data_IF_203183901447
#
_entry.id   IF_203183901447
#
_cell.length_a   1.000
_cell.length_b   1.000
_cell.length_c   1.000
_cell.angle_alpha   90.00
_cell.angle_beta   90.00
_cell.angle_gamma   90.00
#
_symmetry.space_group_name_H-M   'P 1'
#
loop_
_entity.id
_entity.type
_entity.pdbx_description
1 polymer ?
#
# COMPACT_ATOMS: atom_id res chain seq x y z
N UNK A 1 -0.41 -14.54 8.98
CA UNK A 1 -0.61 -14.43 7.27
C UNK A 1 -0.70 -13.47 7.50
N UNK A 2 0.37 -12.97 5.86
CA UNK A 2 -0.08 -11.56 4.60
C UNK A 2 -0.66 -11.96 3.88
N UNK A 3 -1.53 -11.17 2.99
CA UNK A 3 -1.32 -11.09 1.90
C UNK A 3 -1.37 -9.66 1.43
N UNK A 4 -0.28 -9.61 0.48
CA UNK A 4 0.06 -8.65 -0.65
C UNK A 4 0.20 -8.95 -1.92
N UNK A 5 -0.60 -7.95 -2.56
CA UNK A 5 -0.67 -7.91 -3.97
C UNK A 5 0.54 -6.58 -4.79
N UNK A 6 0.98 -6.55 -6.04
CA UNK A 6 1.37 -6.06 -6.36
C UNK A 6 0.64 -5.41 -8.22
N UNK A 7 0.85 -4.05 -8.40
CA UNK A 7 0.71 -3.64 -9.77
C UNK A 7 2.00 -2.43 -10.16
N UNK A 8 2.26 -2.90 -11.59
CA UNK A 8 3.23 -1.82 -11.96
C UNK A 8 2.78 -0.79 -13.13
N UNK A 9 3.81 0.00 -13.40
CA UNK A 9 3.67 0.86 -14.56
C UNK A 9 4.46 1.93 -14.83
N UNK A 10 5.27 1.86 -15.58
CA UNK A 10 6.41 2.55 -16.63
C UNK A 10 6.14 3.74 -17.74
N UNK A 11 6.15 4.56 -17.91
CA UNK A 11 6.39 5.65 -18.91
C UNK A 11 7.38 6.85 -18.39
N UNK A 12 7.68 7.44 -19.31
CA UNK A 12 8.59 9.11 -19.51
C UNK A 12 9.92 8.31 -18.08
N UNK A 13 10.50 7.04 -18.60
CA UNK A 13 11.58 6.94 -17.49
C UNK A 13 11.35 6.63 -15.70
N UNK A 14 10.39 6.52 -15.80
CA UNK A 14 9.67 6.38 -14.46
C UNK A 14 9.01 5.09 -14.30
N UNK A 15 9.28 4.32 -13.30
CA UNK A 15 8.05 3.14 -12.80
C UNK A 15 7.49 3.45 -11.55
N UNK A 16 6.01 2.84 -11.89
CA UNK A 16 5.67 3.08 -10.25
C UNK A 16 4.95 1.88 -10.06
N UNK A 17 5.47 1.30 -8.56
CA UNK A 17 4.87 -0.11 -8.03
C UNK A 17 3.99 -0.12 -6.88
N UNK A 18 2.80 -0.53 -7.10
CA UNK A 18 1.60 -0.26 -6.05
C UNK A 18 1.62 -1.30 -5.07
N UNK A 19 1.97 -1.52 -4.31
CA UNK A 19 1.80 -3.03 -3.44
C UNK A 19 0.53 -2.67 -2.63
N UNK A 20 -0.46 -3.57 -2.61
CA UNK A 20 -1.66 -3.56 -1.71
C UNK A 20 -1.49 -4.12 -0.67
N UNK A 21 -1.87 -4.41 0.49
CA UNK A 21 -2.23 -4.97 1.75
C UNK A 21 -3.41 -5.15 2.25
N UNK A 22 -3.95 -6.50 2.26
CA UNK A 22 -5.09 -6.69 2.69
C UNK A 22 -5.08 -7.34 4.71
N UNK A 23 -6.19 -6.91 5.13
CA UNK A 23 -6.22 -7.19 6.15
C UNK A 23 -7.95 -7.54 6.76
N UNK A 24 -8.29 -8.70 7.58
CA UNK A 24 -9.56 -8.83 7.76
C UNK A 24 -10.43 -8.15 8.53
N UNK A 25 -10.15 -7.04 9.20
CA UNK A 25 -11.10 -6.04 9.52
C UNK A 25 -9.93 -4.27 9.71
N UNK A 26 -10.46 -3.52 9.58
CA UNK A 26 -10.13 -2.31 9.94
C UNK A 26 -11.25 -1.67 11.36
N UNK A 27 -10.74 -1.29 12.60
CA UNK A 27 -11.49 -1.04 14.18
C UNK A 27 -11.11 -0.36 14.22
N UNK A 28 -11.81 0.60 14.53
CA UNK A 28 -11.76 1.85 15.52
C UNK A 28 -11.29 2.29 17.16
N UNK A 29 -12.82 1.56 16.98
CA UNK A 29 -13.27 1.06 18.79
C UNK A 29 -13.03 -0.28 19.16
N UNK A 30 -12.68 -0.57 21.05
CA UNK A 30 -12.54 -1.76 21.34
C UNK A 30 -14.31 -1.48 22.18
N UNK A 31 -15.03 -3.00 22.24
CA UNK A 31 -15.94 -2.82 23.10
C UNK A 31 -17.44 -3.39 22.34
N UNK A 32 -18.25 -3.08 23.12
CA UNK A 32 -19.52 -3.13 23.11
C UNK A 32 -20.18 -2.25 21.40
N UNK A 33 -19.92 -1.38 21.64
CA UNK A 33 -19.73 -0.70 20.10
C UNK A 33 -18.94 -0.41 19.25
N UNK A 34 -17.91 -1.10 18.97
CA UNK A 34 -17.02 -1.46 18.47
C UNK A 34 -17.23 -0.94 16.87
N UNK A 35 -16.48 0.35 16.18
CA UNK A 35 -17.03 1.36 14.97
C UNK A 35 -15.53 0.57 14.39
N UNK A 36 -15.95 0.45 12.91
CA UNK A 36 -15.09 -0.29 11.90
C UNK A 36 -15.82 -0.91 10.90
N UNK A 37 -14.89 -1.42 9.62
CA UNK A 37 -15.85 -2.39 9.05
C UNK A 37 -14.77 -3.86 8.55
N UNK A 38 -15.35 -4.84 8.27
CA UNK A 38 -14.61 -5.90 7.46
C UNK A 38 -14.05 -5.58 6.54
N UNK A 39 -13.24 -6.34 6.37
CA UNK A 39 -11.92 -6.31 5.03
C UNK A 39 -11.39 -4.29 5.88
N UNK A 40 -10.21 -4.98 4.95
CA UNK A 40 -8.93 -3.62 4.84
C UNK A 40 -8.11 -3.94 3.61
N UNK A 41 -8.12 -2.82 2.60
CA UNK A 41 -6.68 -2.58 1.63
C UNK A 41 -6.44 -1.24 1.81
N UNK A 42 -5.13 -1.13 2.45
CA UNK A 42 -3.83 -0.14 2.47
C UNK A 42 -2.97 -0.41 1.14
N UNK A 43 -2.40 0.82 0.85
CA UNK A 43 -1.58 0.54 -0.14
C UNK A 43 -0.58 1.74 -0.27
N UNK A 44 1.06 0.96 -0.75
CA UNK A 44 1.93 1.90 -0.96
C UNK A 44 2.61 2.16 -2.35
N UNK A 45 2.74 2.99 -2.99
CA UNK A 45 3.28 3.54 -3.83
C UNK A 45 5.15 3.59 -4.28
N UNK A 46 5.85 2.96 -4.78
CA UNK A 46 6.95 3.21 -4.84
C UNK A 46 7.36 3.76 -6.47
N UNK A 47 8.25 5.41 -6.19
CA UNK A 47 8.23 5.64 -7.55
C UNK A 47 9.53 5.87 -7.89
N UNK A 48 10.33 4.92 -8.74
CA UNK A 48 11.34 4.36 -8.95
C UNK A 48 12.06 4.91 -10.34
N UNK A 49 13.37 5.29 -10.42
CA UNK A 49 13.66 6.28 -11.40
C UNK A 49 15.24 5.50 -11.74
N UNK A 50 16.03 5.18 -12.79
CA UNK A 50 17.67 5.08 -12.62
C UNK A 50 17.59 4.17 -11.53
N UNK A 51 16.46 2.95 -11.50
CA UNK A 51 16.78 1.75 -10.58
C UNK A 51 16.74 2.05 -9.02
N UNK A 52 16.15 3.18 -8.77
CA UNK A 52 16.39 3.25 -7.47
C UNK A 52 14.92 4.05 -6.93
N UNK A 53 14.28 3.85 -5.65
CA UNK A 53 13.13 4.54 -5.03
C UNK A 53 13.57 6.17 -4.66
N UNK A 54 12.65 6.85 -5.46
CA UNK A 54 12.86 8.06 -5.22
C UNK A 54 11.74 8.74 -4.85
N UNK A 55 10.38 8.48 -4.80
CA UNK A 55 9.29 8.56 -3.87
C UNK A 55 8.53 7.59 -3.37
N UNK A 56 8.07 7.83 -2.19
CA UNK A 56 7.03 6.66 -1.75
C UNK A 56 5.66 7.09 -1.37
N UNK A 57 4.68 6.81 -1.74
CA UNK A 57 3.18 7.35 -1.70
C UNK A 57 2.75 6.24 -0.50
N UNK A 58 2.11 6.67 0.00
CA UNK A 58 0.87 5.90 0.97
C UNK A 58 -0.29 6.38 1.03
N UNK A 59 -1.37 5.37 1.00
CA UNK A 59 -2.89 5.57 1.60
C UNK A 59 -3.15 6.25 2.83
N UNK A 60 -4.15 7.04 3.14
CA UNK A 60 -4.04 8.04 4.07
C UNK A 60 -5.66 7.59 4.25
N UNK A 61 -6.77 6.73 4.50
CA UNK A 61 -7.92 6.67 4.24
C UNK A 61 -8.49 6.75 2.83
N UNK A 62 -9.36 8.16 2.84
CA UNK A 62 -9.57 8.14 1.15
C UNK A 62 -8.20 9.10 0.60
N UNK A 63 -7.58 9.43 1.01
CA UNK A 63 -6.18 10.53 0.62
C UNK A 63 -4.90 9.49 0.45
N UNK A 64 -4.49 10.37 -0.17
CA UNK A 64 -2.63 9.62 -0.26
C UNK A 64 -1.76 10.76 0.03
N UNK A 65 -0.80 10.80 0.25
CA UNK A 65 0.08 11.20 0.33
C UNK A 65 1.45 11.07 -0.09
N UNK A 66 2.49 11.63 -0.32
CA UNK A 66 3.68 11.39 -0.96
C UNK A 66 4.67 11.24 -0.05
N UNK A 67 6.05 11.29 -0.33
CA UNK A 67 7.29 11.48 0.59
C UNK A 67 8.00 11.40 -0.64
N UNK A 68 9.37 12.46 -0.40
CA UNK A 68 10.88 11.98 -1.12
C UNK A 68 11.51 11.09 -0.29
N UNK A 69 12.40 10.24 -1.04
CA UNK A 69 13.35 9.48 -0.58
C UNK A 69 14.07 9.98 0.42
N UNK A 70 14.22 11.42 0.73
CA UNK A 70 14.93 11.63 2.27
C UNK A 70 14.17 11.75 3.38
N UNK A 71 12.83 11.64 3.44
CA UNK A 71 12.20 11.26 4.36
C UNK A 71 11.77 9.68 4.80
N UNK A 72 12.52 8.60 3.71
CA UNK A 72 12.12 7.73 4.09
C UNK A 72 13.06 7.10 4.38
N UNK A 73 12.91 5.65 5.87
CA UNK A 73 13.76 4.60 6.33
C UNK A 73 13.65 3.54 5.66
N UNK A 74 15.11 3.12 4.98
CA UNK A 74 15.22 1.91 3.99
C UNK A 74 16.02 0.83 4.71
N UNK A 75 15.37 -0.59 4.30
CA UNK A 75 16.32 -1.68 4.10
C UNK A 75 16.85 -2.08 3.06
N UNK A 76 18.29 -1.62 2.73
CA UNK A 76 18.63 -1.54 1.12
C UNK A 76 17.51 -0.94 0.15
N UNK A 77 17.22 -1.16 -0.77
CA UNK A 77 15.86 -0.90 -1.96
C UNK A 77 14.62 -0.83 -1.33
N UNK A 78 14.34 -1.46 0.00
CA UNK A 78 12.74 -1.59 0.75
C UNK A 78 12.40 -0.32 1.55
N UNK A 79 11.46 0.33 1.03
CA UNK A 79 11.52 1.58 1.96
C UNK A 79 10.11 0.72 3.30
N UNK A 80 10.78 1.19 4.23
CA UNK A 80 9.82 0.52 5.55
C UNK A 80 8.67 1.78 6.02
N UNK A 81 7.48 0.65 6.14
CA UNK A 81 6.27 1.66 6.11
C UNK A 81 5.52 0.73 7.17
N UNK A 82 4.88 0.81 8.37
CA UNK A 82 4.11 0.29 9.36
C UNK A 82 2.55 0.49 9.18
N UNK A 83 1.36 -0.02 8.94
CA UNK A 83 0.25 -0.37 9.43
C UNK A 83 -0.28 -0.11 10.38
N UNK A 84 -0.36 0.85 11.18
CA UNK A 84 -0.68 2.15 11.79
C UNK A 84 -1.93 2.14 12.49
N UNK A 85 -2.40 2.15 13.58
CA UNK A 85 -4.01 3.03 13.77
C UNK A 85 -3.29 4.37 13.96
N UNK A 86 -4.48 5.04 13.52
CA UNK A 86 -4.51 6.35 13.63
C UNK A 86 -5.09 7.28 14.99
N UNK A 87 -4.85 6.67 16.05
CA UNK A 87 -5.12 7.13 17.40
C UNK A 87 -6.54 6.96 17.37
N UNK A 88 -7.52 7.37 17.68
CA UNK A 88 -9.22 6.74 17.77
C UNK A 88 -9.96 6.42 16.14
N UNK A 89 -9.46 6.86 15.38
CA UNK A 89 -9.59 6.67 13.66
C UNK A 89 -9.30 5.46 13.36
N UNK A 90 -9.66 4.59 12.16
CA UNK A 90 -9.10 3.63 11.45
C UNK A 90 -7.25 3.26 11.30
N UNK A 91 -7.13 2.69 10.40
CA UNK A 91 -5.44 2.50 10.12
C UNK A 91 -5.28 2.91 8.93
N UNK A 92 -3.99 2.79 8.47
CA UNK A 92 -3.17 3.23 7.33
C UNK A 92 -1.85 2.84 7.45
N UNK A 93 -1.23 2.92 6.27
CA UNK A 93 0.57 2.71 6.39
C UNK A 93 0.95 4.35 6.27
N UNK A 94 1.69 3.92 7.21
CA UNK A 94 2.41 5.48 7.58
C UNK A 94 4.19 4.99 7.13
N UNK A 95 4.55 5.94 6.75
CA UNK A 95 6.29 6.14 6.79
C UNK A 95 6.51 5.35 8.56
N UNK A 96 7.82 4.51 8.59
CA UNK A 96 8.99 3.92 9.73
C UNK A 96 9.40 4.94 10.28
N UNK A 97 9.38 5.22 11.52
CA UNK A 97 10.21 6.56 12.26
C UNK A 97 11.53 5.67 13.58
N UNK A 98 12.24 6.84 14.08
CA UNK A 98 13.19 6.08 15.11
C UNK A 98 12.27 5.34 16.18
N UNK A 99 10.86 5.18 16.22
CA UNK A 99 10.60 4.47 17.50
C UNK A 99 9.65 3.24 16.60
N UNK A 100 10.36 2.78 16.03
CA UNK A 100 9.34 1.63 15.07
C UNK A 100 10.63 0.68 15.33
N UNK A 101 11.56 0.20 16.07
CA UNK A 101 12.91 -0.62 16.17
C UNK A 101 13.00 -0.65 17.54
N UNK A 102 13.14 -1.96 17.69
CA UNK A 102 12.61 -2.74 17.16
C UNK A 102 10.74 -2.75 16.03
N UNK A 103 10.85 -3.75 15.19
CA UNK A 103 9.45 -3.57 15.13
C UNK A 103 7.95 -4.35 15.46
N UNK A 104 7.04 -3.83 15.88
CA UNK A 104 6.04 -4.25 16.76
C UNK A 104 4.72 -5.44 16.02
N UNK A 105 5.67 -5.97 16.39
CA UNK A 105 5.09 -7.69 16.13
C UNK A 105 5.63 -8.84 16.97
N UNK A 106 5.59 -10.23 16.93
CA UNK A 106 5.14 -11.19 17.70
C UNK A 106 7.03 -11.91 17.57
N UNK A 107 7.85 -11.28 16.27
CA UNK A 107 8.95 -11.67 15.96
C UNK A 107 9.97 -10.77 16.37
N UNK A 108 9.62 -9.28 16.43
CA UNK A 108 10.73 -8.39 16.68
C UNK A 108 11.48 -7.79 15.24
N UNK A 109 11.01 -8.31 14.50
CA UNK A 109 11.63 -8.49 12.73
C UNK A 109 10.49 -7.72 12.03
N UNK A 110 11.67 -6.78 11.13
CA UNK A 110 10.60 -6.20 9.82
C UNK A 110 10.31 -7.31 9.07
N UNK A 111 9.12 -7.51 8.21
CA UNK A 111 8.77 -8.08 7.53
C UNK A 111 8.83 -8.43 6.17
N UNK A 112 9.14 -9.25 5.00
CA UNK A 112 9.20 -9.54 3.29
C UNK A 112 7.55 -9.72 3.54
N UNK A 113 6.37 -9.38 3.06
CA UNK A 113 5.36 -10.32 2.80
C UNK A 113 5.28 -10.92 1.25
N UNK A 114 5.48 -12.45 1.41
CA UNK A 114 5.02 -12.76 -0.45
C UNK A 114 3.80 -11.98 -0.86
N UNK A 115 4.33 -11.91 -2.06
CA UNK A 115 3.98 -10.99 -3.46
C UNK A 115 3.38 -12.04 -4.11
N UNK A 116 1.99 -11.43 -4.52
CA UNK A 116 1.79 -11.76 -5.56
C UNK A 116 1.24 -10.74 -6.85
N UNK A 117 2.26 -10.16 -8.12
CA UNK A 117 2.35 -9.49 -8.98
C UNK A 117 1.04 -9.59 -9.82
N UNK A 118 0.84 -8.78 -10.29
CA UNK A 118 -0.41 -8.91 -11.37
C UNK A 118 -0.39 -9.96 -12.41
N UNK A 119 1.03 -10.01 -12.92
CA UNK A 119 1.15 -11.08 -13.86
C UNK A 119 1.33 -12.62 -13.34
N UNK A 120 1.39 -12.89 -12.13
CA UNK A 120 1.54 -13.79 -11.21
C UNK A 120 0.30 -14.70 -10.31
N UNK A 121 -1.01 -14.15 -10.88
CA UNK A 121 -1.85 -15.18 -10.28
C UNK A 121 -1.89 -16.40 -11.04
N UNK A 122 -2.51 -17.47 -10.43
CA UNK A 122 -2.75 -18.56 -10.60
C UNK A 122 -4.25 -18.34 -11.90
N UNK A 123 -4.78 -19.13 -12.57
CA UNK A 123 -6.03 -18.81 -13.29
C UNK A 123 -7.50 -18.62 -12.77
N UNK A 124 -7.77 -17.58 -13.13
CA UNK A 124 -9.06 -17.28 -12.50
C UNK A 124 -9.22 -16.41 -11.14
N UNK A 125 -7.97 -16.62 -10.29
CA UNK A 125 -7.72 -16.10 -8.85
C UNK A 125 -7.82 -14.58 -9.30
N UNK A 126 -7.42 -13.73 -10.33
CA UNK A 126 -7.39 -12.37 -10.03
C UNK A 126 -8.21 -12.15 -10.43
N UNK A 127 -9.14 -12.51 -11.34
CA UNK A 127 -10.42 -11.97 -11.50
C UNK A 127 -11.41 -12.42 -10.72
N UNK A 128 -11.64 -13.78 -9.84
CA UNK A 128 -12.20 -13.30 -8.66
C UNK A 128 -11.70 -12.18 -8.19
N UNK A 129 -10.64 -12.12 -7.46
CA UNK A 129 -9.97 -11.04 -6.99
C UNK A 129 -10.56 -9.70 -6.71
N UNK A 130 -10.44 -9.30 -8.07
CA UNK A 130 -11.11 -7.86 -8.36
C UNK A 130 -11.91 -8.18 -8.02
N UNK A 131 -13.16 -8.26 -8.71
CA UNK A 131 -14.44 -8.59 -8.61
C UNK A 131 -15.20 -8.79 -7.27
N UNK A 132 -14.29 -8.98 -6.10
CA UNK A 132 -14.67 -9.64 -4.86
C UNK A 132 -15.65 -8.05 -4.06
N UNK A 133 -16.75 -8.45 -3.74
CA UNK A 133 -17.18 -7.32 -2.60
C UNK A 133 -16.34 -6.83 -1.28
N UNK A 134 -15.99 -6.11 -1.27
CA UNK A 134 -15.27 -5.86 0.25
C UNK A 134 -16.05 -4.95 1.21
N UNK A 135 -17.14 -4.77 1.11
CA UNK A 135 -18.04 -3.39 1.45
C UNK A 135 -17.17 -2.30 1.30
N UNK A 136 -16.76 -1.78 2.50
CA UNK A 136 -16.46 -0.35 2.33
C UNK A 136 -14.74 0.04 2.27
N UNK A 137 -13.68 -1.37 2.20
CA UNK A 137 -12.56 -1.36 1.40
C UNK A 137 -12.76 -1.58 -0.24
N UNK A 138 -11.63 -1.38 -0.34
CA UNK A 138 -11.48 -0.90 -1.91
C UNK A 138 -9.83 -1.51 -1.81
N UNK A 139 -9.65 -2.33 -2.89
CA UNK A 139 -8.75 -2.67 -3.51
C UNK A 139 -8.20 -1.59 -4.80
N UNK A 140 -7.25 -0.51 -4.59
CA UNK A 140 -6.94 0.12 -5.80
C UNK A 140 -5.64 -0.17 -7.00
N UNK A 141 -5.34 -1.72 -7.17
CA UNK A 141 -4.94 -2.15 -8.10
C UNK A 141 -5.59 -2.82 -9.51
N UNK A 142 -6.67 -2.95 -9.29
CA UNK A 142 -7.97 -3.39 -10.46
C UNK A 142 -7.77 -2.60 -11.77
N UNK A 143 -8.12 -3.15 -12.74
CA UNK A 143 -8.15 -2.18 -14.21
C UNK A 143 -8.83 -1.09 -14.01
N UNK A 144 -10.52 -0.67 -13.29
CA UNK A 144 -11.27 0.47 -13.37
C UNK A 144 -10.30 1.45 -12.26
N UNK A 145 -8.86 1.16 -11.35
CA UNK A 145 -9.18 1.98 -10.53
C UNK A 145 -7.19 2.28 -10.41
N UNK A 146 -6.34 1.59 -10.82
CA UNK A 146 -5.38 1.46 -11.29
C UNK A 146 -5.03 2.68 -11.36
N UNK A 147 -4.90 3.16 -12.31
CA UNK A 147 -4.52 4.93 -13.15
C UNK A 147 -4.77 5.76 -12.13
N UNK A 148 -6.52 5.64 -12.07
CA UNK A 148 -6.78 6.87 -10.71
C UNK A 148 -5.83 6.81 -9.45
N UNK A 149 -5.86 6.21 -8.96
CA UNK A 149 -4.84 5.76 -7.63
C UNK A 149 -3.59 6.08 -7.92
N UNK A 150 -2.74 5.81 -9.23
CA UNK A 150 -1.89 6.68 -9.40
C UNK A 150 -1.41 7.69 -9.45
N UNK A 151 -2.57 8.32 -10.59
CA UNK A 151 -2.49 9.92 -10.67
C UNK A 151 -3.23 10.94 -9.20
N UNK A 152 -4.06 9.97 -8.35
CA UNK A 152 -3.92 10.88 -6.64
C UNK A 152 -2.97 10.85 -5.84
N UNK A 153 -1.70 9.83 -6.10
CA UNK A 153 -0.99 9.38 -5.65
C UNK A 153 0.71 9.92 -5.87
N UNK A 154 0.88 10.76 -7.17
CA UNK A 154 2.07 10.22 -7.53
C UNK A 154 2.65 12.15 -7.37
N UNK A 155 3.54 12.03 -7.00
CA UNK A 155 4.69 13.42 -7.03
C UNK A 155 4.94 14.18 -7.99
N UNK A 156 4.98 15.12 -8.30
CA UNK A 156 5.54 15.96 -9.08
C UNK A 156 6.60 15.53 -10.05
N UNK A 157 6.50 14.44 -10.77
CA UNK A 157 7.39 13.99 -11.87
C UNK A 157 6.19 13.60 -12.95
N UNK A 158 7.78 13.61 -14.34
CA UNK A 158 6.80 13.34 -15.75
C UNK A 158 6.56 11.75 -15.32
N UNK A 159 6.01 11.58 -15.24
CA UNK A 159 4.94 10.12 -15.03
C UNK A 159 3.36 10.18 -15.48
N UNK A 160 2.70 9.00 -16.48
CA UNK A 160 1.33 9.68 -16.92
C UNK A 160 0.92 8.55 -16.43
N UNK A 161 -0.09 8.62 -15.51
CA UNK A 161 -1.20 7.36 -15.33
C UNK A 161 -2.10 7.01 -16.42
N UNK A 162 -2.09 7.84 -17.26
CA UNK A 162 -3.07 6.91 -18.02
C UNK A 162 -2.83 6.84 -19.84
N UNK A 163 -1.36 7.05 -19.62
CA UNK A 163 -0.49 6.36 -21.20
C UNK A 163 -1.10 5.01 -21.57
#
# INVERSE_FOLDING_TARGET
NSNTYSRAKCNNGWCAVMYAGYFEKDQATLGPAAIGHRHDFEHVVVWIKDNAVQYVSTSQHSGWKWYPRSQVRFDGTHAKVVYHKDGVSTHFYRLANGNDEPAENHTGNWFYPRLVGWNGYPAGLRDKLMNADFGSATIKISDGRFNDALNASKPPIPFDPYA
#
